data_IF_480437729812
#
_entry.id   IF_480437729812
#
_cell.length_a   1.000
_cell.length_b   1.000
_cell.length_c   1.000
_cell.angle_alpha   90.00
_cell.angle_beta   90.00
_cell.angle_gamma   90.00
#
_symmetry.space_group_name_H-M   'P 1'
#
loop_
_entity.id
_entity.type
_entity.pdbx_description
1 polymer ?
#
# COMPACT_ATOMS: atom_id res chain seq x y z
N UNK A 1 2.44 -1.49 14.94
CA UNK A 1 2.28 -0.50 14.22
C UNK A 1 3.84 0.35 14.63
N UNK A 2 4.93 0.47 13.62
CA UNK A 2 5.95 1.17 13.26
C UNK A 2 6.25 2.24 12.74
N UNK A 3 7.52 2.51 12.72
CA UNK A 3 8.24 4.07 12.10
C UNK A 3 7.72 4.01 10.65
N UNK A 4 7.62 2.88 9.38
CA UNK A 4 7.18 2.74 8.54
C UNK A 4 6.10 3.43 7.87
N UNK A 5 4.74 2.43 8.90
CA UNK A 5 3.63 2.98 9.39
C UNK A 5 3.14 4.48 9.23
N UNK A 6 3.84 5.40 10.03
CA UNK A 6 3.97 6.71 10.14
C UNK A 6 4.74 7.67 9.39
N UNK A 7 5.26 7.02 8.10
CA UNK A 7 6.22 7.80 7.33
C UNK A 7 4.72 7.08 6.23
N UNK A 8 4.23 6.06 5.54
CA UNK A 8 3.55 5.79 4.93
C UNK A 8 1.98 6.81 4.95
N UNK A 9 1.79 6.42 6.39
CA UNK A 9 0.52 7.42 6.82
C UNK A 9 0.30 8.63 6.22
N UNK A 10 1.70 9.50 6.71
CA UNK A 10 1.16 11.11 6.20
C UNK A 10 2.50 10.90 5.59
N UNK A 11 2.74 10.66 4.29
CA UNK A 11 3.30 10.74 3.18
C UNK A 11 4.91 11.29 2.96
N UNK A 12 5.24 11.09 4.55
CA UNK A 12 6.93 11.28 4.52
C UNK A 12 8.37 10.56 3.51
N UNK A 13 7.97 10.57 2.39
CA UNK A 13 9.17 9.89 1.88
C UNK A 13 10.52 10.28 1.77
N UNK A 14 11.11 11.57 2.45
CA UNK A 14 12.33 11.36 3.52
C UNK A 14 12.33 10.12 4.47
N UNK A 15 11.54 9.98 5.38
CA UNK A 15 11.77 9.31 6.50
C UNK A 15 11.74 7.61 6.11
N UNK A 16 10.83 7.75 5.04
CA UNK A 16 10.71 6.09 4.28
C UNK A 16 11.81 5.79 3.86
N UNK A 17 12.38 6.82 3.12
CA UNK A 17 14.38 6.35 2.05
C UNK A 17 14.90 6.59 3.65
N UNK A 18 14.92 7.07 4.30
CA UNK A 18 15.74 6.69 5.72
C UNK A 18 15.98 5.64 6.74
N UNK A 19 14.85 5.12 6.69
CA UNK A 19 14.27 4.09 7.50
C UNK A 19 14.89 2.70 6.98
N UNK A 20 14.57 2.62 5.21
CA UNK A 20 14.80 1.68 4.54
C UNK A 20 16.37 1.52 3.41
N UNK A 21 16.96 3.04 3.88
CA UNK A 21 18.28 2.73 3.44
C UNK A 21 19.31 2.45 5.06
N UNK A 22 18.58 2.05 6.14
CA UNK A 22 19.61 2.25 7.31
C UNK A 22 19.01 0.69 7.82
N UNK A 23 18.43 0.31 7.05
CA UNK A 23 18.27 -1.10 7.30
C UNK A 23 17.26 -1.21 9.08
N UNK A 24 16.92 -0.09 9.05
CA UNK A 24 16.18 -0.29 10.83
C UNK A 24 15.08 -0.65 10.77
N UNK A 25 14.77 -1.83 9.99
CA UNK A 25 13.20 -2.95 10.38
C UNK A 25 13.58 -4.08 10.34
N UNK A 26 13.26 -4.78 11.06
CA UNK A 26 13.18 -6.43 10.72
C UNK A 26 12.57 -6.99 9.70
N UNK A 27 11.65 -6.26 9.60
CA UNK A 27 10.00 -6.89 8.61
C UNK A 27 9.38 -5.76 8.39
N UNK A 28 9.75 -5.58 6.73
CA UNK A 28 9.30 -4.89 6.03
C UNK A 28 7.60 -4.82 6.15
N UNK A 29 6.74 -6.03 5.83
CA UNK A 29 5.32 -6.11 6.17
C UNK A 29 4.32 -6.45 7.59
N UNK A 30 5.32 -5.86 8.45
CA UNK A 30 5.10 -5.89 9.88
C UNK A 30 3.50 -5.34 9.54
N UNK A 31 2.95 -6.32 10.51
CA UNK A 31 1.32 -5.45 10.49
C UNK A 31 1.06 -4.59 11.74
N UNK A 32 0.24 -3.40 11.42
CA UNK A 32 -0.73 -2.81 12.40
C UNK A 32 -1.51 -3.49 13.40
N UNK A 33 -2.30 -3.04 14.46
CA UNK A 33 -2.84 -3.33 15.54
C UNK A 33 -4.27 -3.93 14.36
N UNK A 34 -4.46 -2.95 13.08
CA UNK A 34 -5.49 -3.19 12.62
C UNK A 34 -5.36 -4.06 11.46
N UNK A 35 -4.40 -4.90 11.67
CA UNK A 35 -3.64 -5.82 10.29
C UNK A 35 -3.23 -5.38 9.06
N UNK A 36 -2.83 -3.94 8.97
CA UNK A 36 -2.68 -3.28 7.64
C UNK A 36 -1.18 -3.32 7.92
N UNK A 37 -0.36 -3.65 7.09
CA UNK A 37 0.94 -3.44 6.62
C UNK A 37 1.46 -1.94 5.90
N UNK A 38 2.86 -1.44 6.04
CA UNK A 38 2.73 0.09 5.56
C UNK A 38 2.45 0.07 4.12
N UNK A 39 2.41 -0.47 3.71
CA UNK A 39 1.85 -0.50 2.00
C UNK A 39 0.47 -0.44 2.23
N UNK A 40 -0.07 -1.20 2.49
CA UNK A 40 -1.70 -0.73 2.57
C UNK A 40 -2.20 0.92 3.25
N UNK A 41 -1.38 1.33 4.13
CA UNK A 41 -1.57 2.55 4.54
C UNK A 41 -0.97 3.57 3.48
N UNK A 42 0.13 3.02 2.74
CA UNK A 42 0.45 3.95 1.56
C UNK A 42 -0.30 4.33 0.45
N UNK A 43 -1.25 2.73 0.39
CA UNK A 43 -2.12 2.71 -0.84
C UNK A 43 -4.02 3.14 -0.26
N UNK A 44 -3.75 3.53 0.93
CA UNK A 44 -5.61 3.74 1.47
C UNK A 44 -5.23 5.57 1.61
N UNK A 45 -4.24 6.26 1.56
CA UNK A 45 -4.11 7.38 1.85
C UNK A 45 -3.80 8.42 0.23
N UNK A 46 -4.34 9.47 0.04
CA UNK A 46 -4.49 9.70 -1.28
C UNK A 46 -3.57 11.33 -0.88
N UNK A 47 -2.15 11.23 -0.84
CA UNK A 47 -1.16 11.81 -0.85
C UNK A 47 -0.87 12.22 -2.22
N UNK A 48 0.51 13.17 -2.40
CA UNK A 48 0.67 13.05 -3.73
C UNK A 48 2.29 12.51 -3.79
N UNK A 49 2.24 12.09 -2.60
CA UNK A 49 3.89 11.30 -2.49
C UNK A 49 3.34 9.78 -2.10
N UNK A 50 2.13 9.35 -2.22
CA UNK A 50 1.48 8.17 -2.28
C UNK A 50 2.92 7.39 -3.21
N UNK A 51 2.47 7.60 -4.50
CA UNK A 51 3.22 6.37 -4.61
C UNK A 51 4.38 6.20 -5.02
N UNK A 52 5.37 7.58 -4.80
CA UNK A 52 6.85 7.22 -4.81
C UNK A 52 6.94 6.17 -3.29
N UNK A 53 5.86 6.58 -1.82
CA UNK A 53 6.25 5.51 -1.23
C UNK A 53 6.35 4.30 -1.27
N UNK A 54 4.72 3.70 -2.01
CA UNK A 54 4.67 2.21 -2.83
C UNK A 54 5.70 2.07 -3.75
N UNK A 55 6.07 2.89 -4.55
CA UNK A 55 7.81 2.18 -5.07
C UNK A 55 8.83 2.04 -4.18
N UNK A 56 9.20 2.77 -3.22
CA UNK A 56 10.09 2.67 -2.20
C UNK A 56 9.78 1.24 -1.50
N UNK A 57 8.38 1.15 -0.97
CA UNK A 57 8.24 -0.11 -0.07
C UNK A 57 8.14 -1.57 -1.05
N UNK A 58 7.89 -1.42 -2.29
CA UNK A 58 7.93 -2.24 -3.15
C UNK A 58 9.22 -2.46 -3.86
N UNK A 59 9.81 -1.49 -4.09
CA UNK A 59 11.40 -1.92 -4.23
C UNK A 59 12.20 -2.42 -2.79
N UNK A 60 12.01 -2.40 -1.80
CA UNK A 60 12.66 -3.04 -0.62
C UNK A 60 12.15 -4.05 -0.24
N UNK A 61 11.07 -4.78 -1.07
CA UNK A 61 10.86 -6.13 -0.93
C UNK A 61 9.43 -5.98 0.06
N UNK A 62 8.63 -5.15 -0.27
CA UNK A 62 7.20 -5.59 0.25
C UNK A 62 5.95 -6.09 0.07
N UNK A 63 5.36 -7.17 0.05
CA UNK A 63 4.62 -8.03 -0.80
C UNK A 63 3.09 -7.00 -0.95
N UNK A 64 3.23 -6.99 -2.79
CA UNK A 64 2.20 -6.17 -3.08
C UNK A 64 0.97 -6.65 -3.32
N UNK A 65 0.61 -7.68 -2.68
CA UNK A 65 -0.42 -8.05 -2.18
C UNK A 65 -0.92 -8.70 -0.86
N UNK A 66 -0.02 -7.66 -0.09
CA UNK A 66 -0.03 -7.88 1.28
C UNK A 66 -1.33 -8.05 1.57
N UNK A 67 -2.34 -8.80 2.37
CA UNK A 67 -3.67 -8.90 3.06
C UNK A 67 -3.63 -7.96 3.89
N UNK A 68 -4.99 -6.46 3.76
CA UNK A 68 -5.35 -6.11 5.22
C UNK A 68 -6.60 -6.73 5.34
N UNK A 69 -7.08 -5.75 6.19
CA UNK A 69 -8.77 -5.85 6.16
C UNK A 69 -9.29 -6.75 5.37
N UNK A 70 -10.30 -7.56 5.87
CA UNK A 70 -10.83 -8.48 4.90
C UNK A 70 -10.90 -8.55 3.44
N UNK A 71 -9.00 -9.04 4.11
CA UNK A 71 -8.44 -9.59 2.75
C UNK A 71 -8.55 -8.37 1.58
N UNK A 72 -8.28 -7.52 2.21
CA UNK A 72 -8.72 -6.27 1.32
C UNK A 72 -6.88 -5.97 0.72
N UNK A 73 -6.47 -6.27 -0.52
CA UNK A 73 -5.17 -5.85 -0.83
C UNK A 73 -4.48 -4.58 -1.25
N UNK A 74 -3.67 -4.14 -1.14
CA UNK A 74 -3.19 -2.48 -1.49
C UNK A 74 -4.18 -1.81 -3.08
N UNK A 75 -4.11 -2.99 -4.01
CA UNK A 75 -4.58 -2.53 -4.78
C UNK A 75 -6.19 -2.21 -4.64
N UNK A 76 -7.10 -3.04 -3.62
CA UNK A 76 -8.44 -2.55 -3.76
C UNK A 76 -9.04 -1.32 -2.75
N UNK A 77 -7.41 -0.82 -1.98
CA UNK A 77 -7.43 0.59 -1.23
C UNK A 77 -7.46 1.60 -2.58
N UNK A 78 -6.42 1.74 -3.06
CA UNK A 78 -6.17 2.22 -4.10
C UNK A 78 -7.03 2.39 -5.07
N UNK A 79 -7.79 1.84 -5.56
CA UNK A 79 -9.24 1.60 -5.98
C UNK A 79 -10.16 2.40 -5.53
N UNK A 80 -10.72 2.03 -4.01
CA UNK A 80 -11.79 2.89 -3.21
C UNK A 80 -11.58 4.12 -3.44
N UNK A 81 -9.72 4.80 -3.19
CA UNK A 81 -9.50 6.28 -2.66
C UNK A 81 -9.59 6.53 -4.16
N UNK A 82 -9.78 6.09 -5.82
CA UNK A 82 -9.65 6.61 -7.00
C UNK A 82 -8.13 6.90 -6.74
N UNK A 83 -6.90 6.34 -6.33
CA UNK A 83 -5.24 6.67 -6.60
C UNK A 83 -4.67 6.34 -7.68
N UNK A 84 -5.16 6.58 -9.02
CA UNK A 84 -4.24 5.76 -10.13
C UNK A 84 -3.15 6.03 -10.50
N UNK A 85 -2.62 6.89 -9.41
CA UNK A 85 -1.03 6.51 -9.78
C UNK A 85 -0.49 5.22 -8.54
N UNK A 86 -1.19 5.42 -7.72
CA UNK A 86 -0.74 4.13 -6.25
C UNK A 86 -1.31 2.84 -7.61
N UNK A 87 -2.34 2.92 -8.50
CA UNK A 87 -3.19 1.38 -9.13
C UNK A 87 -2.11 1.29 -10.59
N UNK A 88 -1.31 2.12 -11.03
CA UNK A 88 -0.60 1.81 -12.06
C UNK A 88 0.98 1.48 -11.25
N UNK A 89 1.36 1.98 -10.38
CA UNK A 89 3.23 1.20 -9.70
C UNK A 89 2.57 -0.11 -8.89
N UNK A 90 1.38 -0.45 -8.70
CA UNK A 90 0.98 -1.94 -8.02
C UNK A 90 0.59 -3.02 -9.22
N UNK A 91 0.31 -2.25 -10.47
CA UNK A 91 0.20 -3.25 -11.99
C UNK A 91 1.57 -3.04 -12.22
N UNK A 92 2.68 -2.10 -12.08
CA UNK A 92 3.65 -2.48 -12.85
C UNK A 92 4.66 -3.45 -11.65
N UNK A 93 4.26 -3.74 -10.95
CA UNK A 93 4.58 -4.54 -9.89
C UNK A 93 4.10 -6.41 -9.94
N UNK A 94 2.99 -6.76 -10.39
CA UNK A 94 2.57 -7.48 -10.92
C UNK A 94 1.53 -7.93 -10.05
N UNK A 95 0.83 -6.98 -9.42
CA UNK A 95 0.03 -7.25 -8.36
C UNK A 95 -1.10 -8.31 -8.60
N UNK A 96 -1.65 -8.93 -7.98
CA UNK A 96 -3.20 -9.47 -8.25
C UNK A 96 -4.32 -9.13 -8.34
N UNK A 97 -5.28 -9.14 -9.30
CA UNK A 97 -6.46 -8.61 -9.33
C UNK A 97 -7.64 -9.96 -8.64
N UNK A 98 -7.53 -10.21 -8.16
CA UNK A 98 -9.11 -11.07 -7.41
C UNK A 98 -9.50 -10.55 -6.23
N UNK A 99 -10.78 -10.96 -6.08
CA UNK A 99 -12.05 -10.54 -5.28
C UNK A 99 -11.20 -10.61 -3.88
N UNK A 100 -11.80 -9.27 -3.40
CA UNK A 100 -11.85 -9.47 -1.60
C UNK A 100 -12.72 -10.29 -0.79
N UNK A 101 -12.80 -10.70 0.12
CA UNK A 101 -13.96 -11.22 0.91
C UNK A 101 -15.48 -10.47 0.88
N UNK A 102 -15.97 -9.66 0.11
CA UNK A 102 -16.83 -9.32 -0.01
C UNK A 102 -17.16 -9.24 -1.65
N UNK A 103 -16.56 -10.06 -2.59
CA UNK A 103 -16.47 -10.45 -3.69
C UNK A 103 -15.98 -9.29 -4.79
N UNK A 104 -15.98 -7.93 -4.45
CA UNK A 104 -15.10 -7.32 -5.00
C UNK A 104 -14.16 -7.19 -5.67
N UNK A 105 -14.17 -6.82 -7.02
CA UNK A 105 -12.52 -6.75 -7.62
C UNK A 105 -12.06 -5.58 -7.66
N UNK A 106 -10.79 -4.86 -7.68
CA UNK A 106 -10.27 -3.69 -7.78
C UNK A 106 -10.51 -2.64 -9.03
N UNK A 107 -11.01 -3.82 -9.80
CA UNK A 107 -11.54 -2.93 -11.09
C UNK A 107 -13.23 -2.04 -10.82
N UNK A 108 -14.12 -3.23 -9.88
CA UNK A 108 -15.32 -2.67 -9.90
C UNK A 108 -15.04 -1.70 -8.69
N UNK A 109 -14.14 -2.08 -8.08
CA UNK A 109 -14.11 -0.34 -6.76
C UNK A 109 -13.86 1.23 -7.35
N UNK A 110 -12.74 1.10 -8.62
CA UNK A 110 -12.36 1.92 -9.67
C UNK A 110 -13.56 2.36 -10.19
N UNK A 111 -14.44 1.59 -10.71
CA UNK A 111 -15.49 1.79 -11.19
C UNK A 111 -16.59 2.84 -10.09
N UNK A 112 -17.10 2.24 -9.25
CA UNK A 112 -17.73 2.92 -8.22
C UNK A 112 -17.71 4.08 -7.63
N UNK A 113 -15.97 4.22 -7.37
CA UNK A 113 -15.65 5.38 -6.42
C UNK A 113 -14.50 6.43 -6.95
N UNK A 114 -14.21 6.22 -8.48
CA UNK A 114 -13.41 6.64 -9.69
C UNK A 114 -15.01 8.18 -9.85
#
# INVERSE_FOLDING_TARGET
FNILHVAARYGHIGLAKFILQQSLIDDIDCRAHSQDTALVFAAFYHYPSSAEIVRLLLSAGADVDAPGQRNKRPIHWAADVGNIEVIKVLLEHHCSLVPDDTGMTPQWRALKYG
#
